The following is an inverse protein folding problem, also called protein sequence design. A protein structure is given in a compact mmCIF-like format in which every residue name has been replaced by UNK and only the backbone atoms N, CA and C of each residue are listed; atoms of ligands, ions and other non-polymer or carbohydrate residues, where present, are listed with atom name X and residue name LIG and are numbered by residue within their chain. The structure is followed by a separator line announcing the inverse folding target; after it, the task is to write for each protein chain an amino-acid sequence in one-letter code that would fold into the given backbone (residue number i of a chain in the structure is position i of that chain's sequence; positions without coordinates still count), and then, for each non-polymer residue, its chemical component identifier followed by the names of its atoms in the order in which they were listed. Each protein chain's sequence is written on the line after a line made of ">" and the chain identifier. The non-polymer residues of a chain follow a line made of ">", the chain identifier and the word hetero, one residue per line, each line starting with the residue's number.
data_IF_532765096524
#
_entry.id   IF_532765096524
#
_cell.length_a   1.000
_cell.length_b   1.000
_cell.length_c   1.000
_cell.angle_alpha   90.00
_cell.angle_beta   90.00
_cell.angle_gamma   90.00
#
_symmetry.space_group_name_H-M   'P 1'
#
loop_
_entity.id
_entity.type
_entity.pdbx_description
1 polymer ?
#
# COMPACT_ATOMS: atom_id res chain seq x y z
N UNK A 1 50.97 -34.65 47.00
CA UNK A 1 50.92 -33.20 46.08
C UNK A 1 49.70 -32.99 45.05
N UNK A 2 49.09 -31.74 45.23
CA UNK A 2 48.02 -30.92 44.54
C UNK A 2 46.22 -31.62 45.26
N UNK A 3 46.05 -31.40 46.59
CA UNK A 3 44.53 -31.52 46.35
C UNK A 3 43.83 -30.07 45.57
N UNK A 4 43.11 -30.33 44.48
CA UNK A 4 42.26 -30.15 43.57
C UNK A 4 41.23 -29.27 44.33
N UNK A 5 41.12 -27.68 44.95
CA UNK A 5 40.47 -26.70 45.57
C UNK A 5 39.13 -26.45 44.54
N UNK A 6 38.47 -27.32 45.21
CA UNK A 6 36.75 -26.90 44.05
C UNK A 6 36.78 -25.96 45.03
N UNK A 7 36.97 -24.69 45.27
CA UNK A 7 36.17 -23.44 44.97
C UNK A 7 34.62 -23.32 44.87
N UNK A 8 33.87 -23.53 45.69
CA UNK A 8 32.43 -23.60 44.84
C UNK A 8 32.04 -22.06 45.12
N UNK A 9 31.17 -21.69 44.15
CA UNK A 9 30.81 -20.26 43.89
C UNK A 9 29.98 -19.52 45.04
N UNK A 10 30.56 -18.78 45.56
CA UNK A 10 30.09 -17.94 46.51
C UNK A 10 28.53 -17.43 46.56
N UNK A 11 27.56 -17.36 47.05
CA UNK A 11 26.22 -17.14 47.32
C UNK A 11 26.24 -15.79 46.30
N UNK A 12 26.90 -14.81 46.36
CA UNK A 12 26.84 -13.33 45.55
C UNK A 12 27.56 -14.09 43.78
N UNK A 13 28.32 -14.60 43.65
CA UNK A 13 28.80 -14.84 42.32
C UNK A 13 27.54 -15.80 41.74
N UNK A 14 26.94 -16.34 42.33
CA UNK A 14 25.56 -17.19 41.93
C UNK A 14 24.21 -15.96 41.82
N UNK A 15 24.18 -14.96 42.50
CA UNK A 15 22.99 -13.98 42.43
C UNK A 15 23.47 -13.42 41.07
N UNK A 16 24.72 -13.20 40.97
CA UNK A 16 25.51 -11.70 40.00
C UNK A 16 25.12 -12.98 38.67
N UNK A 17 25.51 -14.27 38.47
CA UNK A 17 25.22 -14.98 37.55
C UNK A 17 23.78 -14.77 37.00
N UNK A 18 22.91 -15.64 37.56
CA UNK A 18 21.54 -15.43 37.35
C UNK A 18 21.25 -14.48 37.15
N UNK A 19 21.44 -13.02 37.71
CA UNK A 19 21.25 -11.60 36.59
C UNK A 19 21.83 -11.15 35.41
N UNK A 20 22.92 -11.87 35.22
CA UNK A 20 23.65 -11.61 33.81
C UNK A 20 22.81 -12.69 32.96
N UNK A 21 22.56 -14.02 33.61
CA UNK A 21 21.32 -14.98 32.25
C UNK A 21 20.02 -14.57 32.36
N UNK A 22 19.82 -13.45 32.89
CA UNK A 22 18.38 -12.98 33.12
C UNK A 22 18.65 -11.92 31.96
N UNK A 23 19.38 -11.05 32.22
CA UNK A 23 19.89 -10.01 30.86
C UNK A 23 20.13 -10.42 29.65
N UNK A 24 20.77 -11.42 29.54
CA UNK A 24 20.80 -11.96 28.70
C UNK A 24 19.79 -12.62 27.76
N UNK A 25 19.25 -13.25 28.36
CA UNK A 25 17.44 -13.75 28.12
C UNK A 25 16.72 -12.72 26.86
N UNK A 26 16.43 -11.37 28.34
CA UNK A 26 15.94 -10.34 27.79
C UNK A 26 16.43 -9.90 26.78
N UNK A 27 17.58 -9.55 26.24
CA UNK A 27 17.92 -8.98 25.04
C UNK A 27 17.95 -9.89 23.91
N UNK A 28 18.48 -10.87 24.29
CA UNK A 28 18.20 -12.29 23.23
C UNK A 28 16.34 -12.21 22.58
N UNK A 29 15.56 -12.03 23.78
CA UNK A 29 13.77 -11.82 23.00
C UNK A 29 13.54 -10.36 22.87
N UNK A 30 14.12 -9.31 23.26
CA UNK A 30 14.30 -7.75 22.81
C UNK A 30 15.13 -8.10 21.02
N UNK A 31 16.27 -8.37 21.25
CA UNK A 31 16.60 -8.95 19.65
C UNK A 31 15.80 -9.73 18.69
N UNK A 32 15.24 -10.99 19.18
CA UNK A 32 14.34 -11.57 18.02
C UNK A 32 12.96 -10.68 17.97
N UNK A 33 12.55 -9.60 18.67
CA UNK A 33 11.43 -8.90 18.50
C UNK A 33 11.74 -7.73 17.70
N UNK A 34 13.25 -6.83 18.20
CA UNK A 34 12.96 -5.83 17.14
C UNK A 34 14.07 -5.98 15.92
N UNK A 35 14.89 -7.53 15.88
CA UNK A 35 15.66 -7.72 14.65
C UNK A 35 14.72 -6.97 13.36
N UNK A 36 16.00 -6.54 12.68
CA UNK A 36 15.36 -5.81 11.69
C UNK A 36 15.54 -7.59 10.42
N UNK A 37 14.19 -7.22 9.62
CA UNK A 37 13.98 -8.45 9.15
C UNK A 37 13.65 -10.02 9.03
N UNK A 38 13.71 -10.08 10.69
CA UNK A 38 13.51 -11.94 11.28
C UNK A 38 12.48 -11.14 12.20
N UNK A 39 12.02 -10.51 12.50
CA UNK A 39 11.19 -10.10 13.73
C UNK A 39 9.43 -10.20 13.88
N UNK A 40 8.94 -10.27 14.42
CA UNK A 40 7.03 -10.84 14.53
C UNK A 40 6.58 -9.80 13.40
N UNK A 41 7.36 -8.49 14.02
CA UNK A 41 6.59 -7.61 13.40
C UNK A 41 6.83 -7.36 11.89
N UNK A 42 7.73 -7.31 11.37
CA UNK A 42 8.38 -7.47 10.21
C UNK A 42 7.57 -8.60 9.14
N UNK A 43 7.18 -9.97 10.18
CA UNK A 43 6.00 -10.23 9.15
C UNK A 43 4.47 -10.00 8.80
N UNK A 44 4.29 -9.02 9.91
CA UNK A 44 2.91 -8.77 10.13
C UNK A 44 2.86 -7.59 9.15
N UNK A 45 3.88 -6.61 9.18
CA UNK A 45 4.12 -5.73 8.07
C UNK A 45 4.15 -5.98 6.91
N UNK A 46 4.77 -7.44 6.50
CA UNK A 46 4.50 -7.82 5.00
C UNK A 46 3.32 -8.52 4.78
N UNK A 47 2.32 -9.04 5.71
CA UNK A 47 1.33 -9.08 5.11
C UNK A 47 0.10 -8.59 4.90
N UNK A 48 0.53 -7.36 5.64
CA UNK A 48 -0.18 -5.81 5.41
C UNK A 48 -0.27 -5.81 3.68
N UNK A 49 1.25 -5.65 4.05
CA UNK A 49 1.80 -5.19 2.55
C UNK A 49 0.94 -5.85 1.25
N UNK A 50 0.98 -7.20 1.71
CA UNK A 50 0.75 -8.37 0.23
C UNK A 50 -1.12 -8.08 0.38
N UNK A 51 -1.90 -7.70 1.20
CA UNK A 51 -3.46 -7.28 1.40
C UNK A 51 -3.51 -6.12 0.54
N UNK A 52 -2.53 -4.76 0.69
CA UNK A 52 -2.93 -3.61 0.43
C UNK A 52 -2.28 -3.88 -1.05
N UNK A 53 -1.23 -4.88 -1.70
CA UNK A 53 -1.14 -4.89 -2.96
C UNK A 53 -1.76 -5.79 -3.53
N UNK A 54 -2.66 -6.49 -3.20
CA UNK A 54 -3.38 -7.17 -3.65
C UNK A 54 -5.11 -6.74 -3.81
N UNK A 55 -5.12 -5.60 -3.17
CA UNK A 55 -6.57 -4.89 -3.12
C UNK A 55 -6.34 -3.91 -4.29
N UNK A 56 -5.11 -3.06 -4.47
CA UNK A 56 -4.82 -2.19 -5.24
C UNK A 56 -4.65 -3.57 -6.88
N UNK A 57 -4.18 -4.40 -7.15
CA UNK A 57 -4.49 -4.80 -7.75
C UNK A 57 -5.71 -5.44 -8.63
N UNK A 58 -6.58 -5.73 -7.61
CA UNK A 58 -7.87 -5.65 -7.91
C UNK A 58 -8.36 -4.75 -8.28
N UNK A 59 -8.36 -3.66 -7.61
CA UNK A 59 -9.12 -1.96 -8.14
C UNK A 59 -8.32 -1.59 -9.92
N UNK A 60 -6.82 -1.98 -10.21
CA UNK A 60 -5.99 -1.85 -11.20
C UNK A 60 -7.00 -2.24 -12.48
N UNK A 61 -7.33 -4.31 -11.75
CA UNK A 61 -7.54 -4.65 -12.95
C UNK A 61 -9.20 -4.59 -12.99
N UNK A 62 -9.80 -4.12 -12.55
CA UNK A 62 -11.06 -3.45 -13.05
C UNK A 62 -11.28 -2.16 -13.37
N UNK A 63 -10.15 -0.99 -13.21
CA UNK A 63 -10.54 -0.14 -14.12
C UNK A 63 -9.66 -0.36 -15.28
N UNK A 64 -8.57 -1.42 -15.61
CA UNK A 64 -8.02 -1.87 -16.74
C UNK A 64 -9.01 -2.48 -17.84
N UNK A 65 -10.06 -3.41 -17.55
CA UNK A 65 -11.12 -3.85 -18.01
C UNK A 65 -12.38 -3.05 -18.60
N UNK A 66 -12.65 -1.78 -17.49
CA UNK A 66 -13.68 -0.77 -17.95
C UNK A 66 -13.12 0.48 -18.85
N UNK A 67 -11.59 0.98 -19.12
CA UNK A 67 -11.30 1.11 -20.16
C UNK A 67 -10.68 0.63 -20.86
N UNK A 68 -10.71 -0.52 -21.44
CA UNK A 68 -10.90 -1.29 -22.10
C UNK A 68 -12.19 -1.59 -23.33
N UNK A 69 -12.82 -1.41 -22.23
CA UNK A 69 -14.43 -1.67 -22.93
C UNK A 69 -14.77 -0.30 -23.65
N UNK A 70 -14.21 0.84 -23.30
CA UNK A 70 -14.31 2.25 -23.40
C UNK A 70 -13.94 2.63 -24.61
N UNK A 71 -12.40 2.09 -25.06
CA UNK A 71 -11.52 2.14 -25.71
C UNK A 71 -12.20 1.46 -26.93
N UNK A 72 -12.60 0.04 -26.99
CA UNK A 72 -13.44 -0.81 -27.94
C UNK A 72 -14.40 0.37 -28.35
N UNK A 73 -15.08 0.66 -27.67
CA UNK A 73 -16.51 1.09 -28.01
C UNK A 73 -16.35 2.68 -28.26
N UNK A 74 -15.25 3.31 -27.96
CA UNK A 74 -14.78 4.60 -28.85
C UNK A 74 -13.93 4.23 -30.65
N UNK A 75 -13.59 2.84 -30.59
CA UNK A 75 -12.86 2.93 -31.88
C UNK A 75 -13.88 2.38 -32.97
N UNK A 76 -15.15 1.27 -32.47
CA UNK A 76 -16.33 0.42 -33.03
C UNK A 76 -17.46 0.91 -33.11
N UNK A 77 -17.60 1.64 -31.96
CA UNK A 77 -19.08 2.46 -31.98
C UNK A 77 -18.92 3.89 -32.28
N UNK A 78 -19.15 4.73 -33.75
CA UNK A 78 -19.35 5.70 -34.23
C UNK A 78 -20.39 6.37 -33.69
N UNK A 79 -21.63 5.98 -33.14
CA UNK A 79 -22.55 7.06 -32.51
C UNK A 79 -21.87 7.04 -31.20
N UNK A 80 -21.83 6.00 -30.22
CA UNK A 80 -20.69 6.94 -29.11
C UNK A 80 -19.65 7.87 -29.22
N UNK A 81 -19.33 7.68 -30.19
CA UNK A 81 -18.08 8.65 -30.43
C UNK A 81 -18.25 10.17 -30.66
N UNK A 82 -19.28 10.42 -31.53
CA UNK A 82 -20.23 11.07 -32.11
C UNK A 82 -20.83 11.81 -30.57
N UNK A 83 -21.54 10.99 -30.00
CA UNK A 83 -22.30 11.92 -28.85
C UNK A 83 -21.14 11.93 -27.55
N UNK A 84 -19.94 11.49 -27.42
CA UNK A 84 -19.22 11.94 -26.46
C UNK A 84 -18.32 13.36 -27.13
N UNK A 85 -17.92 13.27 -28.23
CA UNK A 85 -17.82 14.80 -29.00
C UNK A 85 -18.15 15.63 -29.01
N UNK A 86 -19.34 15.61 -29.05
CA UNK A 86 -20.62 16.92 -28.35
C UNK A 86 -20.69 16.91 -27.79
N UNK A 87 -20.69 16.40 -26.57
CA UNK A 87 -21.07 16.43 -24.90
C UNK A 87 -19.51 17.00 -24.40
N UNK A 88 -18.84 16.57 -24.44
CA UNK A 88 -17.47 16.39 -23.55
C UNK A 88 -16.61 17.72 -24.09
N UNK A 89 -16.47 17.71 -25.83
CA UNK A 89 -15.47 18.22 -26.56
C UNK A 89 -16.56 19.67 -27.67
N UNK A 90 -17.96 19.62 -27.43
CA UNK A 90 -18.66 20.55 -27.85
C UNK A 90 -18.47 20.58 -29.48
N UNK A 91 -17.98 19.57 -30.28
CA UNK A 91 -17.46 19.12 -31.49
C UNK A 91 -18.77 19.26 -32.23
N UNK A 92 -19.07 19.55 -33.62
CA UNK A 92 -20.08 20.02 -34.54
C UNK A 92 -19.11 19.32 -36.00
N UNK A 93 -19.91 18.47 -36.29
CA UNK A 93 -20.09 17.87 -38.12
C UNK A 93 -19.78 19.34 -38.53
N UNK A 94 -18.93 19.31 -39.83
CA UNK A 94 -18.95 20.52 -40.88
C UNK A 94 -19.97 21.38 -41.28
N UNK A 95 -20.83 20.80 -41.34
CA UNK A 95 -21.97 21.18 -41.63
C UNK A 95 -23.15 21.21 -40.86
N UNK A 96 -22.72 21.30 -39.37
CA UNK A 96 -23.92 21.92 -37.95
C UNK A 96 -23.56 23.20 -37.71
N UNK A 97 -24.37 23.87 -36.69
CA UNK A 97 -24.16 25.33 -36.55
C UNK A 97 -24.85 25.44 -35.23
N UNK A 98 -24.30 26.48 -34.30
CA UNK A 98 -24.70 26.03 -32.83
C UNK A 98 -25.21 27.55 -32.73
N UNK A 99 -26.56 27.99 -31.90
CA UNK A 99 -27.41 29.22 -32.04
C UNK A 99 -26.86 29.60 -30.45
N UNK A 100 -26.43 30.53 -29.94
CA UNK A 100 -26.61 30.55 -28.31
C UNK A 100 -26.89 32.13 -28.68
N UNK A 101 -28.08 32.06 -27.65
CA UNK A 101 -29.47 32.98 -27.61
C UNK A 101 -29.33 33.67 -26.39
N UNK A 102 -28.18 34.87 -26.48
CA UNK A 102 -28.16 35.80 -25.58
C UNK A 102 -29.65 36.51 -24.88
N UNK A 103 -29.42 36.82 -23.55
CA UNK A 103 -30.62 37.54 -22.87
C UNK A 103 -30.70 38.40 -23.55
N UNK A 104 -31.78 39.23 -23.83
CA UNK A 104 -32.11 41.01 -24.13
C UNK A 104 -31.42 41.60 -23.16
N UNK A 105 -30.36 41.94 -23.16
CA UNK A 105 -30.18 43.32 -22.51
C UNK A 105 -30.90 44.31 -22.23
N UNK A 106 -31.34 44.15 -20.69
CA UNK A 106 -32.37 45.04 -19.91
C UNK A 106 -31.62 46.16 -20.15
N UNK A 107 -31.83 47.59 -20.91
CA UNK A 107 -31.55 49.03 -20.35
C UNK A 107 -32.27 49.16 -19.87
N UNK A 108 -31.51 49.47 -18.44
CA UNK A 108 -31.80 50.95 -16.89
C UNK A 108 -32.46 52.02 -17.95
#
# INVERSE_FOLDING_TARGET
>A
MVSRQQQGLTLQERRFLRRIVVLVIVFGMLWLIFAPGRGLLSYRRLQNRLDTLARENKVLAKNNAELRHDVNRLQHDGAYLEELARKKYGLLKKNEMVFEYKPARKKK
#
